data_IF_328041317328
#
_entry.id   IF_328041317328
#
_cell.length_a   1.000
_cell.length_b   1.000
_cell.length_c   1.000
_cell.angle_alpha   90.00
_cell.angle_beta   90.00
_cell.angle_gamma   90.00
#
_symmetry.space_group_name_H-M   'P 1'
#
loop_
_entity.id
_entity.type
_entity.pdbx_description
1 polymer ?
#
# COMPACT_ATOMS: atom_id res chain seq x y z
N UNK A 1 5.38 -25.18 7.94
CA UNK A 1 6.96 -25.41 7.63
C UNK A 1 6.92 -25.02 6.18
N UNK A 2 7.19 -23.80 5.69
CA UNK A 2 8.09 -23.85 5.10
C UNK A 2 8.83 -21.92 5.29
N UNK A 3 9.62 -22.31 5.86
CA UNK A 3 10.69 -21.01 6.09
C UNK A 3 11.44 -20.58 4.73
N UNK A 4 10.50 -19.70 3.92
CA UNK A 4 10.83 -18.84 2.68
C UNK A 4 10.59 -17.24 3.77
N UNK A 5 11.76 -16.67 4.20
CA UNK A 5 11.55 -15.10 4.58
C UNK A 5 11.25 -14.41 3.92
N UNK A 6 10.36 -14.43 2.70
CA UNK A 6 9.60 -13.72 1.88
C UNK A 6 9.42 -11.96 2.58
N UNK A 7 9.69 -11.01 2.47
CA UNK A 7 9.05 -10.19 3.54
C UNK A 7 7.30 -10.14 3.08
N UNK A 8 6.39 -9.45 3.95
CA UNK A 8 5.32 -8.92 3.50
C UNK A 8 5.25 -7.74 2.42
N UNK A 9 4.26 -7.76 1.26
CA UNK A 9 4.48 -7.01 0.44
C UNK A 9 3.66 -5.52 0.59
N UNK A 10 3.84 -4.34 0.78
CA UNK A 10 3.55 -3.43 1.73
C UNK A 10 3.45 -2.29 0.07
N UNK A 11 2.05 -2.03 0.10
CA UNK A 11 1.69 -0.99 -0.97
C UNK A 11 1.44 0.53 -0.05
N UNK A 12 1.72 1.48 -0.29
CA UNK A 12 1.16 3.07 0.02
C UNK A 12 0.22 3.54 -0.59
N UNK A 13 -0.77 4.08 -0.55
CA UNK A 13 -1.72 4.54 -1.27
C UNK A 13 -1.95 6.20 -0.83
N UNK A 14 -1.92 7.44 -1.41
CA UNK A 14 -1.51 8.74 -0.96
C UNK A 14 -0.74 9.96 -1.61
N UNK A 15 -1.41 11.01 -1.34
CA UNK A 15 -0.47 12.47 -1.99
C UNK A 15 1.16 12.13 -1.69
N UNK A 16 1.62 13.02 -2.72
CA UNK A 16 2.77 13.11 -2.34
C UNK A 16 3.08 14.18 -1.25
N UNK A 17 3.83 13.99 0.18
CA UNK A 17 3.81 14.60 1.47
C UNK A 17 4.21 14.14 2.13
N UNK A 18 4.37 14.59 3.64
CA UNK A 18 5.12 14.57 4.60
C UNK A 18 4.88 12.71 5.06
N UNK A 19 3.49 12.78 5.06
CA UNK A 19 3.06 11.56 5.24
C UNK A 19 3.60 10.15 4.46
N UNK A 20 3.75 10.25 3.26
CA UNK A 20 4.31 9.36 2.18
C UNK A 20 5.91 9.18 2.64
N UNK A 21 6.29 10.61 2.68
CA UNK A 21 7.72 10.44 3.54
C UNK A 21 8.17 9.52 4.90
N UNK A 22 7.03 9.79 5.38
CA UNK A 22 6.96 9.29 6.79
C UNK A 22 6.99 7.08 6.05
N UNK A 23 5.91 7.44 5.56
CA UNK A 23 6.16 5.82 5.07
C UNK A 23 7.13 5.30 4.37
N UNK A 24 7.65 5.40 3.90
CA UNK A 24 8.84 5.44 2.93
C UNK A 24 10.16 5.32 3.83
N UNK A 25 10.05 6.47 4.97
CA UNK A 25 11.05 6.00 5.94
C UNK A 25 11.17 5.13 6.34
N UNK A 26 9.95 4.43 7.20
CA UNK A 26 9.74 3.70 8.23
C UNK A 26 9.88 2.33 7.45
N UNK A 27 9.43 1.88 6.30
CA UNK A 27 9.75 0.75 5.50
C UNK A 27 10.72 0.37 4.60
N UNK A 28 11.21 1.21 3.95
CA UNK A 28 12.83 1.45 3.75
C UNK A 28 14.03 1.20 4.56
N UNK A 29 13.86 1.20 5.92
CA UNK A 29 14.98 0.93 6.83
C UNK A 29 15.33 -0.07 6.87
N UNK A 30 16.44 -0.32 6.67
CA UNK A 30 16.65 -1.89 6.83
C UNK A 30 17.08 -2.69 8.01
N UNK A 31 16.22 -2.47 9.02
CA UNK A 31 15.64 -2.92 10.53
C UNK A 31 14.73 -3.59 9.81
N UNK A 32 13.72 -3.63 9.09
CA UNK A 32 12.66 -4.63 8.91
C UNK A 32 12.53 -5.33 7.87
N UNK A 33 12.79 -6.73 8.41
CA UNK A 33 12.91 -8.15 7.53
C UNK A 33 11.71 -8.63 7.07
N UNK A 34 10.69 -7.81 7.96
CA UNK A 34 9.47 -8.82 7.51
C UNK A 34 8.48 -7.69 6.86
N UNK A 35 8.77 -6.74 6.04
CA UNK A 35 7.87 -6.37 5.17
C UNK A 35 8.47 -5.10 4.04
N UNK A 36 8.13 -5.15 3.46
CA UNK A 36 8.93 -4.72 2.00
C UNK A 36 7.57 -3.69 1.10
N UNK A 37 8.11 -2.29 1.44
CA UNK A 37 7.18 -1.02 0.42
C UNK A 37 7.80 -1.79 -0.80
N UNK A 38 6.89 -2.25 -1.83
CA UNK A 38 7.01 -2.55 -3.15
C UNK A 38 6.30 -1.49 -3.76
N UNK A 39 5.68 -0.20 -3.27
CA UNK A 39 5.40 0.59 -4.35
C UNK A 39 4.41 2.09 -3.36
N UNK A 40 4.59 2.97 -3.89
CA UNK A 40 3.92 4.09 -2.93
C UNK A 40 2.98 4.79 -4.21
N UNK A 41 1.66 4.45 -4.28
CA UNK A 41 1.04 4.56 -5.39
C UNK A 41 -0.17 6.19 -5.10
N UNK A 42 0.56 7.21 -6.00
CA UNK A 42 -0.37 8.21 -5.67
C UNK A 42 -2.06 7.71 -6.84
N UNK A 43 -3.05 7.46 -5.72
CA UNK A 43 -4.22 7.68 -6.46
C UNK A 43 -4.88 8.20 -7.58
N UNK A 44 -4.94 7.59 -8.83
CA UNK A 44 -5.36 7.90 -10.38
C UNK A 44 -6.62 7.23 -10.78
N UNK A 45 -7.07 7.45 -11.96
CA UNK A 45 -8.08 6.39 -12.81
C UNK A 45 -7.51 5.02 -12.66
N UNK A 46 -6.55 4.45 -12.10
CA UNK A 46 -5.94 3.69 -12.84
C UNK A 46 -5.31 2.79 -11.62
N UNK A 47 -5.88 3.10 -10.17
CA UNK A 47 -5.26 3.00 -9.64
C UNK A 47 -5.43 1.17 -8.68
N UNK A 48 -6.43 0.50 -8.80
CA UNK A 48 -6.74 -0.62 -9.03
C UNK A 48 -5.68 -1.39 -9.59
N UNK A 49 -5.69 -1.00 -11.35
CA UNK A 49 -4.20 -1.68 -11.74
C UNK A 49 -3.26 -1.43 -11.25
N UNK A 50 -2.66 -0.63 -10.84
CA UNK A 50 -1.51 -0.35 -10.09
C UNK A 50 -1.07 -0.91 -8.58
N UNK A 51 -2.29 -1.00 -8.49
CA UNK A 51 -2.22 -1.97 -6.58
C UNK A 51 -2.19 -3.36 -7.07
N UNK A 52 -2.74 -3.75 -8.30
CA UNK A 52 -2.52 -5.60 -8.76
C UNK A 52 -1.46 -5.91 -9.14
N UNK A 53 -0.72 -4.93 -10.02
CA UNK A 53 0.91 -5.16 -10.63
C UNK A 53 1.72 -5.49 -9.24
N UNK A 54 1.62 -4.76 -8.27
CA UNK A 54 2.47 -5.08 -7.18
C UNK A 54 2.14 -6.09 -6.18
N UNK A 55 1.13 -6.77 -6.50
CA UNK A 55 0.48 -8.09 -5.62
C UNK A 55 0.90 -7.43 -4.10
N UNK A 56 -0.18 -6.58 -3.45
CA UNK A 56 0.37 -6.21 -2.13
C UNK A 56 -0.82 -7.83 -1.11
N UNK A 57 0.33 -7.73 -0.23
CA UNK A 57 -0.28 -8.64 0.85
C UNK A 57 -0.91 -7.53 2.14
N UNK A 58 -0.53 -6.40 2.42
CA UNK A 58 -0.94 -4.92 3.30
C UNK A 58 -1.28 -4.04 1.66
N UNK A 59 -2.28 -3.20 2.51
CA UNK A 59 -2.38 -1.64 1.47
C UNK A 59 -2.86 -0.90 2.45
N UNK A 60 -1.79 0.49 2.69
CA UNK A 60 -1.85 1.52 3.25
C UNK A 60 -2.55 2.78 2.76
N UNK A 61 -3.45 2.69 3.12
CA UNK A 61 -4.29 4.21 2.54
C UNK A 61 -4.07 5.63 3.27
N UNK A 62 -3.52 6.68 2.82
CA UNK A 62 -3.55 7.65 3.83
C UNK A 62 -5.04 8.70 3.47
N UNK A 63 -5.21 8.80 4.68
CA UNK A 63 -6.52 9.89 4.65
C UNK A 63 -6.71 10.63 3.38
N UNK A 64 -5.67 10.94 3.14
CA UNK A 64 -5.80 12.08 1.81
C UNK A 64 -5.29 11.52 0.67
N UNK A 65 -6.37 11.38 0.07
CA UNK A 65 -6.00 10.43 -1.52
C UNK A 65 -7.22 11.46 -2.47
N UNK A 66 -6.39 12.79 -2.88
CA UNK A 66 -7.29 13.66 -3.81
C UNK A 66 -8.63 14.01 -3.10
N UNK A 67 -9.65 13.63 -4.44
CA UNK A 67 -10.70 14.35 -4.33
C UNK A 67 -11.92 13.46 -3.69
N UNK A 68 -11.46 12.48 -3.58
CA UNK A 68 -12.49 10.94 -3.31
C UNK A 68 -12.57 10.50 -1.94
N UNK A 69 -13.49 10.40 -1.13
CA UNK A 69 -13.65 9.73 -0.10
C UNK A 69 -12.68 8.68 0.29
N UNK A 70 -11.80 8.77 1.01
CA UNK A 70 -10.56 8.03 1.47
C UNK A 70 -11.58 6.45 1.89
N UNK A 71 -13.03 6.28 3.00
CA UNK A 71 -14.19 5.12 3.08
C UNK A 71 -14.27 4.92 1.37
N UNK A 72 -14.44 5.53 0.18
CA UNK A 72 -14.95 4.85 -1.20
C UNK A 72 -13.74 4.50 -1.40
N UNK A 73 -12.73 4.95 -1.29
CA UNK A 73 -11.23 3.99 -1.68
C UNK A 73 -11.30 2.95 -1.05
N UNK A 74 -11.24 3.00 0.13
CA UNK A 74 -10.92 1.62 1.14
C UNK A 74 -12.08 0.78 0.94
N UNK A 75 -13.28 0.93 0.46
CA UNK A 75 -14.82 -0.02 -0.11
C UNK A 75 -13.95 -0.79 -1.05
N UNK A 76 -13.38 -0.06 -2.31
CA UNK A 76 -13.26 -0.08 -3.41
C UNK A 76 -11.71 -1.22 -3.49
N UNK A 77 -11.28 -0.83 -2.91
CA UNK A 77 -9.70 -1.71 -2.58
C UNK A 77 -9.83 -2.69 -1.99
N UNK A 78 -11.27 -3.39 -0.96
CA UNK A 78 -11.81 -4.03 -0.34
C UNK A 78 -12.34 -4.89 -1.11
N UNK A 79 -12.83 -4.75 -1.70
CA UNK A 79 -13.71 -5.11 -2.91
C UNK A 79 -12.77 -6.05 -3.91
N UNK A 80 -11.60 -5.34 -4.44
CA UNK A 80 -10.95 -5.98 -5.65
C UNK A 80 -9.77 -6.49 -4.82
N UNK A 81 -9.31 -6.18 -3.77
CA UNK A 81 -8.16 -7.34 -3.13
C UNK A 81 -8.49 -7.49 -1.69
N UNK A 82 -9.29 -9.04 -1.81
CA UNK A 82 -10.17 -9.67 -0.52
C UNK A 82 -9.09 -9.92 0.62
N UNK A 83 -8.14 -10.53 -0.04
CA UNK A 83 -6.83 -10.76 0.73
C UNK A 83 -5.55 -10.23 1.45
N UNK A 84 -6.15 -9.62 1.15
CA UNK A 84 -5.19 -8.30 1.57
C UNK A 84 -5.70 -7.48 2.69
N UNK A 85 -4.84 -6.96 3.77
CA UNK A 85 -4.94 -6.14 4.59
C UNK A 85 -4.99 -4.60 4.44
N UNK A 86 -6.28 -4.25 4.52
CA UNK A 86 -5.97 -2.69 4.51
C UNK A 86 -6.08 -2.03 5.91
#
# INVERSE_FOLDING_TARGET
MSSANNPTRVVAIGESGSTQQQIITALSSSSQVEFELTDVIVPTENLVLDVRNNNPEILIVDHHVGEESVLDVIDTLSLQFPDAAI
#
